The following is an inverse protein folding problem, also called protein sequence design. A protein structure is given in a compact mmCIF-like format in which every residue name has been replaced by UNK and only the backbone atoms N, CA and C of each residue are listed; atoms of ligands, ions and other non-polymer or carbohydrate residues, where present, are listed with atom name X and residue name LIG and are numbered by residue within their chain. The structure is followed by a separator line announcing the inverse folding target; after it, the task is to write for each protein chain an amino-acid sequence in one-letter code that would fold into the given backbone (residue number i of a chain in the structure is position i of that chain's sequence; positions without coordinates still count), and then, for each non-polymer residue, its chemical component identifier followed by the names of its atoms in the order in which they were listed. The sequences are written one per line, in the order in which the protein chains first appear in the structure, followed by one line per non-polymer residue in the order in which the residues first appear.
data_IF_016765257689
#
_entry.id   IF_016765257689
#
_cell.length_a   1.000
_cell.length_b   1.000
_cell.length_c   1.000
_cell.angle_alpha   90.00
_cell.angle_beta   90.00
_cell.angle_gamma   90.00
#
_symmetry.space_group_name_H-M   'P 1'
#
loop_
_entity.id
_entity.type
_entity.pdbx_description
1 polymer ?
#
# COMPACT_ATOMS: atom_id res chain seq x y z
N UNK A 1 -22.32 9.58 35.66
CA UNK A 1 -22.59 10.64 34.60
C UNK A 1 -23.89 10.30 33.37
N UNK A 2 -24.82 11.14 33.01
CA UNK A 2 -25.69 10.34 32.30
C UNK A 2 -25.30 9.66 31.05
N UNK A 3 -25.21 7.93 30.45
CA UNK A 3 -24.68 7.53 29.79
C UNK A 3 -25.88 8.13 28.24
N UNK A 4 -24.85 8.97 27.57
CA UNK A 4 -25.17 9.87 26.04
C UNK A 4 -25.45 8.34 25.20
N UNK A 5 -26.55 8.01 24.53
CA UNK A 5 -26.85 7.18 24.13
C UNK A 5 -26.89 8.15 22.79
N UNK A 6 -25.85 7.02 21.86
CA UNK A 6 -25.79 8.21 20.09
C UNK A 6 -26.36 6.84 19.31
N UNK A 7 -27.15 7.29 18.63
CA UNK A 7 -27.96 6.92 17.55
C UNK A 7 -27.98 6.73 16.53
N UNK A 8 -26.34 7.19 16.06
CA UNK A 8 -25.23 7.14 14.67
C UNK A 8 -26.40 7.38 13.57
N UNK A 9 -26.19 7.38 12.36
CA UNK A 9 -26.42 7.77 11.48
C UNK A 9 -27.67 6.25 10.83
N UNK A 10 -28.98 6.68 10.14
CA UNK A 10 -29.79 5.85 9.43
C UNK A 10 -29.15 5.62 8.40
N UNK A 11 -29.56 4.19 7.66
CA UNK A 11 -29.03 3.61 6.64
C UNK A 11 -29.37 4.28 5.54
N UNK A 12 -30.52 5.36 5.53
CA UNK A 12 -30.58 6.39 3.99
C UNK A 12 -30.12 7.57 4.09
N UNK A 13 -29.43 7.83 5.59
CA UNK A 13 -28.61 9.20 5.70
C UNK A 13 -27.50 8.59 4.94
N UNK A 14 -26.98 7.60 5.69
CA UNK A 14 -25.42 6.92 4.69
C UNK A 14 -25.07 7.07 3.54
N UNK A 15 -26.81 6.52 2.52
CA UNK A 15 -25.96 6.98 1.42
C UNK A 15 -26.43 7.94 0.81
N UNK A 16 -27.38 9.10 1.61
CA UNK A 16 -27.29 10.61 1.00
C UNK A 16 -25.64 11.31 1.12
N UNK A 17 -25.20 10.99 2.56
CA UNK A 17 -24.06 11.04 2.70
C UNK A 17 -22.46 10.56 1.59
N UNK A 18 -22.90 9.47 1.53
CA UNK A 18 -22.16 8.76 0.13
C UNK A 18 -22.05 9.83 -0.99
N UNK A 19 -23.31 9.93 -1.30
CA UNK A 19 -23.63 10.49 -2.66
C UNK A 19 -22.72 11.98 -2.74
N UNK A 20 -23.13 12.94 -1.28
CA UNK A 20 -22.81 14.54 -1.65
C UNK A 20 -20.97 14.41 -1.06
N UNK A 21 -20.51 13.64 -0.41
CA UNK A 21 -19.27 13.37 0.32
C UNK A 21 -18.04 12.21 -0.50
N UNK A 22 -18.88 11.56 -1.29
CA UNK A 22 -17.79 10.37 -1.80
C UNK A 22 -17.72 9.32 -0.65
N UNK A 23 -16.88 8.13 -1.10
CA UNK A 23 -16.66 7.37 -0.37
C UNK A 23 -15.22 7.45 0.40
N UNK A 24 -14.54 6.68 1.50
CA UNK A 24 -13.48 6.52 2.00
C UNK A 24 -12.47 5.54 1.68
N UNK A 25 -12.10 6.03 0.20
CA UNK A 25 -11.20 5.51 -0.39
C UNK A 25 -10.09 6.78 -0.98
N UNK A 26 -8.67 6.67 -1.12
CA UNK A 26 -8.13 7.41 -1.42
C UNK A 26 -7.99 7.37 -2.87
N UNK A 27 -8.07 8.92 -3.93
CA UNK A 27 -8.56 8.41 -5.36
C UNK A 27 -6.88 8.15 -5.92
N UNK A 28 -6.94 6.36 -6.41
CA UNK A 28 -5.63 6.48 -7.22
C UNK A 28 -5.07 7.48 -8.49
N UNK A 29 -4.05 7.69 -8.67
CA UNK A 29 -3.87 8.63 -9.78
C UNK A 29 -4.74 8.50 -11.35
N UNK A 30 -5.26 9.31 -11.31
CA UNK A 30 -5.48 9.26 -13.18
C UNK A 30 -4.25 8.31 -14.05
N UNK A 31 -4.99 7.79 -15.05
CA UNK A 31 -4.60 6.64 -15.95
C UNK A 31 -3.93 8.00 -17.18
N UNK A 32 -3.27 7.60 -17.79
CA UNK A 32 -3.34 8.06 -18.95
C UNK A 32 -3.86 7.04 -20.16
N UNK A 33 -4.30 7.67 -20.75
CA UNK A 33 -5.12 6.72 -22.32
C UNK A 33 -4.18 5.33 -22.34
N UNK A 34 -4.87 4.16 -23.14
CA UNK A 34 -3.55 3.16 -23.70
C UNK A 34 -2.58 3.85 -25.09
N UNK A 35 -4.11 4.43 -25.80
CA UNK A 35 -3.47 5.33 -27.24
C UNK A 35 -2.11 6.34 -26.86
N UNK A 36 -2.60 7.37 -25.99
CA UNK A 36 -1.18 8.09 -25.72
C UNK A 36 -0.51 7.06 -25.29
N UNK A 37 -0.21 6.42 -24.30
CA UNK A 37 1.28 5.28 -24.44
C UNK A 37 1.59 4.66 -24.96
N UNK A 38 0.59 4.47 -26.25
CA UNK A 38 1.31 3.86 -27.33
C UNK A 38 1.88 4.68 -28.31
N UNK A 39 1.29 5.99 -28.41
CA UNK A 39 1.94 6.97 -29.22
C UNK A 39 3.16 7.94 -28.46
N UNK A 40 3.29 7.55 -27.04
CA UNK A 40 5.14 7.70 -26.81
C UNK A 40 6.30 7.24 -27.35
N UNK A 41 5.80 5.72 -27.07
CA UNK A 41 6.92 4.95 -27.53
C UNK A 41 7.45 5.34 -28.95
N UNK A 42 6.71 6.29 -30.08
CA UNK A 42 7.07 7.12 -30.87
C UNK A 42 8.18 7.75 -30.78
N UNK A 43 8.32 7.89 -29.69
CA UNK A 43 9.39 9.15 -29.29
C UNK A 43 10.20 9.01 -28.56
N UNK A 44 10.74 7.63 -28.64
CA UNK A 44 12.02 6.67 -28.93
C UNK A 44 13.17 7.10 -29.57
N UNK A 45 14.42 7.71 -28.89
CA UNK A 45 15.04 8.10 -30.14
C UNK A 45 16.10 7.31 -31.50
N UNK A 46 15.54 5.81 -30.77
CA UNK A 46 16.20 4.53 -31.95
C UNK A 46 14.76 4.75 -32.64
N UNK A 47 13.85 4.51 -32.57
CA UNK A 47 12.54 4.57 -33.15
C UNK A 47 12.14 5.45 -33.92
N UNK A 48 12.79 6.71 -33.74
CA UNK A 48 12.83 7.95 -34.65
C UNK A 48 14.04 7.78 -35.57
N UNK A 49 15.07 7.24 -35.38
CA UNK A 49 15.92 6.70 -36.52
C UNK A 49 15.38 5.70 -37.41
N UNK A 50 15.12 5.05 -37.20
CA UNK A 50 13.95 3.79 -37.61
C UNK A 50 12.92 4.49 -38.61
N UNK A 51 12.63 5.06 -37.90
CA UNK A 51 11.18 6.23 -38.77
C UNK A 51 11.88 6.86 -39.78
N UNK A 52 13.20 7.52 -39.98
CA UNK A 52 13.63 8.07 -40.25
C UNK A 52 14.17 7.46 -41.79
N UNK A 53 15.15 6.20 -41.61
CA UNK A 53 15.58 5.55 -42.24
C UNK A 53 14.27 4.91 -42.96
N UNK A 54 13.01 4.90 -42.76
CA UNK A 54 12.09 3.89 -43.57
C UNK A 54 11.23 4.53 -44.62
N UNK A 55 11.58 6.17 -44.21
CA UNK A 55 11.01 7.10 -44.66
C UNK A 55 11.81 7.43 -45.82
N UNK A 56 13.39 7.71 -45.75
CA UNK A 56 14.50 7.98 -46.49
C UNK A 56 14.31 6.65 -47.43
N UNK A 57 14.45 5.35 -47.18
CA UNK A 57 14.25 4.10 -48.36
C UNK A 57 12.60 4.25 -49.08
N UNK A 58 11.86 4.36 -48.49
CA UNK A 58 10.75 4.87 -49.62
C UNK A 58 11.12 5.99 -50.61
N UNK A 59 11.98 6.90 -50.37
CA UNK A 59 12.50 8.22 -51.34
C UNK A 59 13.19 7.60 -52.20
N UNK A 60 13.76 6.68 -52.02
CA UNK A 60 14.93 6.12 -53.15
C UNK A 60 13.99 4.84 -53.38
N UNK A 61 13.22 4.06 -52.94
CA UNK A 61 12.84 2.85 -53.84
C UNK A 61 11.31 4.00 -54.56
N UNK A 62 11.03 4.67 -54.72
CA UNK A 62 10.18 6.19 -55.44
C UNK A 62 10.76 6.33 -56.77
N UNK A 63 12.44 7.03 -56.21
CA UNK A 63 13.16 7.10 -57.55
C UNK A 63 13.66 6.19 -58.03
N UNK A 64 13.84 4.82 -57.40
CA UNK A 64 14.45 3.89 -58.73
C UNK A 64 12.88 3.43 -59.21
N UNK A 65 11.94 3.25 -58.57
CA UNK A 65 11.09 2.69 -59.16
C UNK A 65 10.71 3.79 -60.73
N UNK A 66 10.75 5.08 -60.79
CA UNK A 66 10.21 6.11 -61.86
C UNK A 66 11.60 6.24 -62.65
N UNK A 67 12.86 5.29 -62.48
CA UNK A 67 13.80 4.90 -63.62
C UNK A 67 13.68 3.52 -64.42
N UNK A 68 13.17 2.76 -63.44
CA UNK A 68 12.75 1.15 -63.45
C UNK A 68 11.71 0.70 -63.05
N UNK A 69 10.84 0.62 -63.79
CA UNK A 69 9.13 0.41 -63.06
C UNK A 69 9.30 -1.18 -62.64
N UNK A 70 10.10 -1.92 -61.85
CA UNK A 70 9.93 -2.86 -60.81
C UNK A 70 9.22 -3.22 -59.59
N UNK A 71 8.34 -3.22 -59.37
CA UNK A 71 7.53 -2.95 -57.76
C UNK A 71 8.13 -3.81 -57.31
N UNK A 72 9.05 -4.23 -57.52
CA UNK A 72 10.25 -5.45 -56.23
C UNK A 72 11.13 -4.49 -55.40
N UNK A 73 11.48 -2.77 -55.72
CA UNK A 73 11.70 -2.13 -55.09
C UNK A 73 11.32 -1.64 -53.84
N UNK A 74 9.97 -2.00 -53.68
CA UNK A 74 8.98 -1.55 -52.29
C UNK A 74 9.02 -2.22 -51.57
N UNK A 75 9.69 -4.20 -51.38
CA UNK A 75 10.06 -5.18 -50.86
C UNK A 75 11.07 -4.50 -49.67
N UNK A 76 11.55 -3.98 -49.86
CA UNK A 76 12.27 -3.55 -48.73
C UNK A 76 11.90 -2.65 -47.34
N UNK A 77 11.24 -1.39 -48.25
CA UNK A 77 10.63 -0.38 -47.36
C UNK A 77 9.20 -0.64 -46.45
N UNK A 78 8.71 -1.83 -47.25
CA UNK A 78 7.17 -2.43 -46.83
C UNK A 78 7.95 -2.72 -45.17
N UNK A 79 8.86 -4.15 -45.72
CA UNK A 79 9.87 -5.00 -44.81
C UNK A 79 10.19 -3.92 -43.65
N UNK A 80 10.81 -2.66 -43.54
CA UNK A 80 11.40 -2.27 -42.16
C UNK A 80 9.68 -1.32 -41.90
N UNK A 81 8.71 -0.77 -42.27
CA UNK A 81 7.52 -0.51 -41.93
C UNK A 81 6.85 -1.72 -41.35
N UNK A 82 6.76 -2.89 -41.52
CA UNK A 82 5.91 -3.76 -40.99
C UNK A 82 6.88 -4.27 -39.63
N UNK A 83 8.16 -4.17 -39.81
CA UNK A 83 9.17 -4.62 -38.81
C UNK A 83 9.12 -3.73 -38.01
N UNK A 84 9.06 -2.24 -37.83
CA UNK A 84 8.77 -1.57 -36.84
C UNK A 84 7.70 -1.79 -35.92
N UNK A 85 6.33 -1.40 -37.12
CA UNK A 85 5.13 -1.48 -36.22
C UNK A 85 5.00 -2.89 -35.89
N UNK A 86 5.22 -3.98 -35.97
CA UNK A 86 5.43 -5.22 -34.89
C UNK A 86 6.56 -5.15 -33.48
N UNK A 87 7.70 -4.25 -33.89
CA UNK A 87 8.60 -4.22 -32.74
C UNK A 87 7.83 -3.53 -31.88
N UNK A 88 7.50 -2.15 -32.54
CA UNK A 88 6.73 -0.97 -31.46
C UNK A 88 5.10 -1.56 -30.41
N UNK A 89 4.32 -2.49 -31.76
CA UNK A 89 3.25 -3.30 -30.63
C UNK A 89 3.61 -4.45 -29.86
N UNK A 90 4.92 -5.22 -30.19
CA UNK A 90 5.08 -6.08 -29.00
C UNK A 90 5.55 -5.70 -28.00
N UNK A 91 6.00 -4.55 -27.74
CA UNK A 91 6.98 -3.60 -26.70
C UNK A 91 5.92 -3.29 -25.69
N UNK A 92 5.12 -2.13 -26.42
CA UNK A 92 3.59 -1.96 -26.05
C UNK A 92 2.47 -3.31 -25.70
N UNK A 93 2.76 -3.97 -26.13
CA UNK A 93 1.84 -5.54 -25.65
C UNK A 93 2.59 -5.66 -24.22
N UNK A 94 3.49 -6.07 -24.04
CA UNK A 94 4.49 -6.97 -23.38
C UNK A 94 4.65 -5.77 -21.85
N UNK A 95 4.60 -4.27 -22.20
CA UNK A 95 4.77 -3.28 -21.05
C UNK A 95 2.98 -3.00 -20.70
N UNK A 96 2.27 -2.76 -21.35
CA UNK A 96 0.73 -3.43 -20.63
C UNK A 96 0.37 -4.51 -20.06
N UNK A 97 0.69 -5.47 -20.43
CA UNK A 97 0.43 -6.96 -19.64
C UNK A 97 1.49 -7.05 -18.44
N UNK A 98 2.72 -6.12 -18.31
CA UNK A 98 3.25 -5.69 -16.93
C UNK A 98 2.90 -4.59 -15.77
N UNK A 99 2.45 -3.91 -16.43
CA UNK A 99 1.41 -2.71 -15.71
C UNK A 99 0.00 -3.38 -15.41
N UNK A 100 -0.77 -4.25 -16.35
CA UNK A 100 -2.10 -4.77 -15.71
C UNK A 100 -1.79 -5.55 -14.84
N UNK A 101 -0.77 -6.21 -14.93
CA UNK A 101 -0.39 -7.46 -13.71
C UNK A 101 0.07 -7.02 -12.22
N UNK A 102 0.78 -5.66 -12.52
CA UNK A 102 1.04 -4.85 -11.47
C UNK A 102 -0.18 -4.17 -10.84
N UNK A 103 -1.14 -3.90 -11.38
CA UNK A 103 -2.54 -3.15 -11.14
C UNK A 103 -3.37 -3.99 -10.18
N UNK A 104 -3.46 -4.89 -10.71
CA UNK A 104 -4.31 -6.20 -10.22
C UNK A 104 -3.03 -6.76 -8.43
N UNK A 105 -2.28 -6.58 -8.38
CA UNK A 105 -1.39 -6.87 -7.21
C UNK A 105 -1.64 -5.46 -6.15
N UNK A 106 -1.50 -4.19 -6.85
CA UNK A 106 -1.68 -3.11 -6.18
C UNK A 106 -3.31 -2.77 -5.73
N UNK A 107 -4.41 -3.41 -6.30
CA UNK A 107 -5.87 -3.38 -5.63
C UNK A 107 -5.58 -3.35 -4.12
N UNK A 108 -6.29 -2.17 -3.75
CA UNK A 108 -6.24 -2.20 -2.00
C UNK A 108 -7.09 -2.97 -1.18
N UNK A 109 -7.06 -3.73 -0.64
CA UNK A 109 -8.22 -4.19 -0.12
C UNK A 109 -8.39 -3.19 1.23
N UNK A 110 -9.04 -2.44 1.34
CA UNK A 110 -9.43 -1.62 2.13
C UNK A 110 -10.94 -2.33 3.12
N UNK A 111 -10.88 -3.37 3.68
CA UNK A 111 -11.78 -4.33 4.17
C UNK A 111 -11.33 -4.27 5.56
N UNK A 112 -10.85 -3.58 6.50
CA UNK A 112 -10.10 -3.20 7.70
C UNK A 112 -11.48 -2.90 8.53
N UNK A 113 -11.98 -3.86 9.34
CA UNK A 113 -13.50 -3.40 10.07
C UNK A 113 -13.34 -2.24 11.06
N UNK A 114 -14.60 -1.93 10.77
CA UNK A 114 -14.22 -0.42 12.06
C UNK A 114 -15.70 -0.77 12.35
N UNK A 115 -15.50 -0.37 13.94
CA UNK A 115 -16.68 -0.29 14.95
C UNK A 115 -17.31 1.01 15.11
N UNK A 116 -18.62 1.42 14.04
CA UNK A 116 -19.51 2.21 13.95
C UNK A 116 -20.89 2.04 14.89
N UNK A 117 -21.43 3.10 15.15
CA UNK A 117 -22.79 3.52 15.43
C UNK A 117 -23.63 3.66 14.57
N UNK A 118 -24.55 2.88 14.42
CA UNK A 118 -25.38 3.16 13.10
C UNK A 118 -27.24 2.80 13.34
N UNK A 119 -27.94 3.36 13.23
CA UNK A 119 -29.27 2.67 13.65
C UNK A 119 -29.31 2.76 15.07
N UNK A 120 -28.42 3.31 16.25
CA UNK A 120 -28.61 3.01 17.82
C UNK A 120 -27.88 1.59 18.28
N UNK A 121 -27.17 0.44 17.04
CA UNK A 121 -26.57 -0.36 17.39
C UNK A 121 -25.11 -0.10 16.74
N UNK A 122 -24.18 -0.84 17.62
CA UNK A 122 -22.92 -1.28 17.15
C UNK A 122 -22.89 -2.21 16.49
N UNK A 123 -22.40 -1.88 14.91
CA UNK A 123 -22.10 -2.23 14.14
C UNK A 123 -20.45 -2.65 13.60
N UNK A 124 -19.72 -3.48 12.77
CA UNK A 124 -18.71 -3.57 12.05
C UNK A 124 -18.97 -3.34 10.74
N UNK A 125 -18.02 -2.45 10.24
CA UNK A 125 -18.10 -1.98 8.64
C UNK A 125 -16.80 -1.72 8.48
N UNK A 126 -16.78 -2.13 6.71
CA UNK A 126 -15.60 -2.12 5.86
C UNK A 126 -14.65 -0.60 6.03
N UNK A 127 -13.28 -0.19 6.06
CA UNK A 127 -13.04 0.87 6.51
C UNK A 127 -13.52 1.54 5.01
N UNK A 128 -13.64 1.31 4.13
CA UNK A 128 -13.69 2.02 2.50
C UNK A 128 -15.27 2.26 3.02
N UNK A 129 -16.79 1.89 3.69
CA UNK A 129 -17.69 2.18 3.90
C UNK A 129 -17.93 3.47 5.35
N UNK A 130 -17.26 3.93 5.65
CA UNK A 130 -17.17 4.58 6.55
C UNK A 130 -17.49 6.04 5.97
N UNK A 131 -18.45 6.66 6.61
CA UNK A 131 -18.96 8.29 5.65
C UNK A 131 -18.88 9.38 6.82
N UNK A 132 -19.12 10.42 5.53
CA UNK A 132 -18.90 11.51 6.54
C UNK A 132 -20.42 11.91 8.10
N UNK A 133 -20.58 12.01 9.13
CA UNK A 133 -21.38 11.80 9.99
C UNK A 133 -21.12 10.82 10.78
N UNK A 134 -20.41 9.66 10.64
CA UNK A 134 -20.32 8.16 11.16
C UNK A 134 -20.14 8.31 12.31
N UNK A 135 -20.95 7.78 13.65
CA UNK A 135 -20.15 7.82 14.81
C UNK A 135 -19.24 6.72 14.87
N UNK A 136 -17.69 6.53 15.32
CA UNK A 136 -16.89 5.79 15.06
C UNK A 136 -16.44 5.45 16.37
N UNK A 137 -16.34 4.61 17.16
CA UNK A 137 -15.54 3.97 18.25
C UNK A 137 -14.38 3.56 18.30
N UNK A 138 -13.63 4.25 18.93
CA UNK A 138 -12.15 4.27 19.24
C UNK A 138 -11.80 3.71 20.26
N UNK A 139 -11.15 2.28 20.46
CA UNK A 139 -10.31 1.76 21.41
C UNK A 139 -9.06 1.64 20.79
N UNK A 140 -8.08 1.40 22.57
CA UNK A 140 -6.94 1.06 22.30
C UNK A 140 -6.39 0.14 21.07
N UNK A 141 -5.27 0.21 20.28
CA UNK A 141 -4.85 -0.35 19.59
C UNK A 141 -5.46 -0.03 17.72
N UNK A 142 -6.36 0.25 17.70
CA UNK A 142 -6.89 0.58 16.19
C UNK A 142 -6.53 1.71 15.77
N UNK A 143 -6.84 1.57 14.58
CA UNK A 143 -6.17 2.53 13.47
C UNK A 143 -7.47 3.91 13.05
N UNK A 144 -7.41 5.28 13.11
CA UNK A 144 -8.28 6.25 13.41
C UNK A 144 -8.50 6.21 11.69
N UNK A 145 -9.91 5.63 11.06
CA UNK A 145 -10.28 5.47 9.93
C UNK A 145 -10.56 6.66 8.66
N UNK A 146 -10.62 7.81 9.73
CA UNK A 146 -11.31 8.96 8.83
C UNK A 146 -11.48 10.29 9.99
N UNK A 147 -10.94 11.44 9.87
CA UNK A 147 -10.66 12.86 10.11
C UNK A 147 -12.42 13.01 11.20
N UNK A 148 -12.13 13.07 12.06
CA UNK A 148 -13.29 12.92 12.79
C UNK A 148 -13.34 14.05 14.22
N UNK A 149 -14.02 14.46 14.79
CA UNK A 149 -14.40 15.16 16.18
C UNK A 149 -14.81 14.47 17.20
N UNK A 150 -14.29 14.56 18.42
CA UNK A 150 -14.47 13.09 19.37
C UNK A 150 -15.26 13.80 20.14
N UNK A 151 -16.69 13.13 20.26
CA UNK A 151 -17.35 13.48 21.38
C UNK A 151 -17.59 12.79 23.20
N UNK A 152 -16.56 11.81 22.88
CA UNK A 152 -16.73 11.19 23.97
C UNK A 152 -14.53 11.17 23.81
N UNK A 153 -14.17 11.06 25.04
CA UNK A 153 -12.82 10.64 25.49
C UNK A 153 -12.50 10.69 26.93
N UNK A 154 -11.61 9.45 27.29
CA UNK A 154 -11.36 8.95 28.30
C UNK A 154 -10.27 8.85 28.79
N UNK A 155 -8.97 9.38 28.78
CA UNK A 155 -7.83 9.05 28.79
C UNK A 155 -7.06 8.64 27.58
N UNK A 156 -7.70 9.74 26.96
CA UNK A 156 -7.37 9.04 25.07
C UNK A 156 -6.02 9.24 24.48
N UNK A 157 -4.98 8.44 24.90
CA UNK A 157 -4.27 8.70 23.97
C UNK A 157 -3.71 8.52 22.71
N UNK A 158 -3.38 9.59 21.31
CA UNK A 158 -3.08 8.95 20.31
C UNK A 158 -1.83 8.78 19.65
N UNK A 159 -1.12 8.12 18.90
CA UNK A 159 0.05 8.34 18.23
C UNK A 159 0.04 9.38 16.63
N UNK A 160 0.43 10.30 16.92
CA UNK A 160 0.14 11.52 15.74
C UNK A 160 1.73 11.29 14.53
N UNK A 161 2.52 10.38 15.14
CA UNK A 161 3.76 10.60 14.80
C UNK A 161 3.60 10.50 13.09
N UNK A 162 2.96 9.74 12.36
CA UNK A 162 2.42 9.68 10.83
C UNK A 162 2.33 11.02 10.60
N UNK A 163 1.53 12.08 11.07
CA UNK A 163 1.33 12.63 9.89
C UNK A 163 2.37 14.16 10.69
N UNK A 164 2.44 13.94 11.92
CA UNK A 164 3.81 15.51 12.95
C UNK A 164 4.44 14.96 12.93
N UNK A 165 4.87 14.04 13.20
CA UNK A 165 6.25 13.45 12.99
C UNK A 165 6.42 13.53 14.93
N UNK A 166 5.62 13.82 15.70
CA UNK A 166 5.76 14.23 17.55
C UNK A 166 4.85 12.83 17.72
N UNK A 167 5.61 11.93 18.89
CA UNK A 167 4.67 10.96 19.87
C UNK A 167 3.43 11.53 20.09
N UNK A 168 2.76 10.45 20.31
CA UNK A 168 2.20 10.17 21.56
C UNK A 168 1.02 11.54 22.36
N UNK A 169 0.00 12.56 21.56
CA UNK A 169 -1.20 13.60 21.61
C UNK A 169 -2.36 12.84 22.89
N UNK A 170 -2.16 13.59 24.25
CA UNK A 170 -3.50 13.36 24.53
C UNK A 170 -4.64 14.37 23.93
N UNK A 171 -5.73 13.34 23.88
CA UNK A 171 -6.79 14.01 23.18
C UNK A 171 -7.96 14.11 24.74
N UNK A 172 -8.87 15.46 24.32
CA UNK A 172 -9.58 15.25 25.24
C UNK A 172 -10.93 16.66 24.46
N UNK A 173 -12.27 15.81 25.43
CA UNK A 173 -13.18 17.33 24.66
C UNK A 173 -13.11 18.40 25.82
N UNK A 174 -12.53 18.64 26.77
CA UNK A 174 -12.44 19.61 27.30
C UNK A 174 -11.83 20.87 26.97
N UNK A 175 -12.20 21.43 26.81
CA UNK A 175 -11.62 22.98 26.26
C UNK A 175 -10.53 23.16 27.26
N UNK A 176 -10.65 23.35 28.36
CA UNK A 176 -9.58 23.85 29.39
C UNK A 176 -8.08 23.10 29.14
N UNK A 177 -8.47 21.49 28.32
CA UNK A 177 -7.81 20.56 28.79
C UNK A 177 -6.52 21.03 27.42
N UNK A 178 -6.82 22.03 26.03
CA UNK A 178 -6.74 21.47 25.09
C UNK A 178 -4.98 22.01 24.62
N UNK A 179 -4.54 21.42 24.79
CA UNK A 179 -2.72 22.32 24.05
C UNK A 179 -2.71 22.91 22.90
N UNK A 180 -2.23 24.31 23.27
CA UNK A 180 -2.39 25.43 22.55
C UNK A 180 -1.17 24.35 21.36
N UNK A 181 0.07 23.88 22.11
CA UNK A 181 0.71 23.60 21.08
C UNK A 181 0.39 22.68 19.69
N UNK A 182 -0.43 21.66 20.41
CA UNK A 182 -1.08 20.56 19.14
C UNK A 182 -0.76 20.97 17.93
N UNK A 183 -0.50 20.41 16.89
CA UNK A 183 -0.69 20.48 15.49
C UNK A 183 -2.26 20.84 15.11
N UNK A 184 -2.81 19.06 15.80
CA UNK A 184 -4.18 19.09 15.62
C UNK A 184 -4.78 19.14 16.76
N UNK A 185 -5.74 20.31 16.72
CA UNK A 185 -6.98 20.19 17.93
C UNK A 185 -6.74 18.71 18.46
N UNK A 186 -7.20 19.64 20.23
CA UNK A 186 -7.34 17.71 21.25
C UNK A 186 -8.77 17.07 21.05
N UNK A 187 -9.35 17.34 20.56
CA UNK A 187 -10.73 17.45 20.28
C UNK A 187 -10.74 16.21 18.66
N UNK A 188 -9.42 16.40 18.19
CA UNK A 188 -9.91 15.68 16.80
C UNK A 188 -8.80 14.59 16.65
N UNK A 189 -9.53 13.68 15.78
CA UNK A 189 -9.01 12.34 15.86
C UNK A 189 -8.68 11.79 14.55
N UNK A 190 -7.26 11.56 13.79
CA UNK A 190 -7.05 12.24 12.18
C UNK A 190 -6.86 10.83 11.19
N UNK A 191 -6.83 10.34 10.56
CA UNK A 191 -7.06 9.17 9.61
C UNK A 191 -5.16 8.61 9.99
N UNK A 192 -5.08 7.37 9.76
CA UNK A 192 -3.90 7.14 9.66
C UNK A 192 -2.99 7.11 11.15
N UNK A 193 -3.58 7.98 12.14
CA UNK A 193 -3.13 7.97 13.77
C UNK A 193 -3.82 6.47 14.64
N UNK A 194 -3.01 6.27 15.45
CA UNK A 194 -3.41 5.30 16.02
C UNK A 194 -3.72 5.21 17.45
N UNK A 195 -4.65 4.94 18.11
CA UNK A 195 -4.91 4.72 19.43
C UNK A 195 -4.07 4.17 20.52
N UNK A 196 -3.66 4.62 20.99
CA UNK A 196 -1.87 4.03 22.03
C UNK A 196 -3.22 3.37 23.37
N UNK A 197 -3.65 4.91 24.20
CA UNK A 197 -4.62 4.27 25.38
C UNK A 197 -5.68 5.30 25.32
N UNK A 198 -6.29 4.49 26.05
CA UNK A 198 -7.85 4.93 26.51
C UNK A 198 -8.67 4.93 25.23
N UNK A 199 -10.22 5.41 25.85
CA UNK A 199 -11.05 4.38 24.61
C UNK A 199 -11.88 6.53 23.93
N UNK A 200 -12.57 6.76 22.73
CA UNK A 200 -13.19 7.70 22.98
C UNK A 200 -14.61 7.26 21.71
N UNK A 201 -15.54 7.66 21.33
CA UNK A 201 -16.20 8.24 20.30
C UNK A 201 -15.89 9.17 19.47
N UNK A 202 -16.02 9.34 18.00
CA UNK A 202 -15.66 10.32 17.41
C UNK A 202 -16.90 10.37 15.95
N UNK A 203 -16.80 11.52 15.62
CA UNK A 203 -17.95 11.47 14.56
C UNK A 203 -16.78 12.40 13.22
N UNK A 204 -16.85 11.75 12.50
CA UNK A 204 -16.33 11.46 11.34
C UNK A 204 -17.24 13.10 10.10
N UNK A 205 -16.10 13.74 9.79
CA UNK A 205 -16.61 15.26 9.15
C UNK A 205 -15.61 15.23 8.32
N UNK A 206 -14.62 14.56 7.90
CA UNK A 206 -13.94 14.42 6.33
C UNK A 206 -13.49 12.71 6.29
N UNK A 207 -13.69 12.40 4.71
CA UNK A 207 -13.55 11.07 4.36
C UNK A 207 -12.51 11.15 3.40
N UNK A 208 -11.89 9.80 2.54
CA UNK A 208 -10.85 10.08 1.55
C UNK A 208 -10.08 10.98 1.42
N UNK A 209 -9.54 11.74 0.02
CA UNK A 209 -8.49 12.61 -0.02
C UNK A 209 -8.66 14.02 0.30
N UNK A 210 -10.35 14.12 1.23
CA UNK A 210 -10.35 15.42 1.92
C UNK A 210 -10.08 15.47 3.57
N UNK A 211 -9.63 14.15 3.74
CA UNK A 211 -8.38 14.02 5.12
C UNK A 211 -7.51 14.65 4.80
N UNK A 212 -6.45 15.07 6.24
CA UNK A 212 -5.57 15.59 6.24
C UNK A 212 -4.17 14.41 5.57
N UNK A 213 -4.34 13.40 6.30
CA UNK A 213 -3.89 12.03 5.24
C UNK A 213 -3.89 12.23 4.10
N UNK A 214 -5.28 12.04 2.99
CA UNK A 214 -5.47 12.52 1.85
C UNK A 214 -4.66 13.34 1.23
N UNK A 215 -4.45 14.48 2.09
CA UNK A 215 -4.14 15.94 1.35
C UNK A 215 -2.30 15.07 1.29
N UNK A 216 -1.80 14.51 2.12
CA UNK A 216 -0.51 14.56 2.50
C UNK A 216 -0.28 13.43 0.94
N UNK A 217 -0.75 12.12 1.02
CA UNK A 217 -1.23 11.10 0.41
C UNK A 217 -1.22 11.65 -1.44
N UNK A 218 -1.55 12.97 -1.40
CA UNK A 218 -1.86 13.45 -2.64
C UNK A 218 -0.43 14.41 -3.15
N UNK A 219 -0.17 14.89 -2.27
CA UNK A 219 0.81 16.04 -2.42
C UNK A 219 2.29 14.58 -2.46
N UNK A 220 2.02 13.33 -1.67
CA UNK A 220 3.20 12.62 -2.14
C UNK A 220 3.17 11.68 -2.84
N UNK A 221 2.39 12.19 -3.87
CA UNK A 221 2.27 11.22 -5.42
C UNK A 221 3.28 11.72 -6.17
N UNK A 222 4.16 12.59 -5.53
CA UNK A 222 5.55 12.38 -6.16
C UNK A 222 6.63 11.39 -5.49
N UNK A 223 6.94 9.79 -6.51
CA UNK A 223 7.85 9.50 -6.93
C UNK A 223 7.22 7.68 -6.71
N UNK A 224 7.21 7.12 -7.70
CA UNK A 224 7.24 5.60 -7.64
C UNK A 224 8.02 5.04 -8.58
N UNK A 225 9.21 6.40 -9.27
CA UNK A 225 10.25 6.08 -9.93
C UNK A 225 11.72 5.39 -9.17
N UNK A 226 11.72 5.16 -8.54
CA UNK A 226 12.67 4.14 -7.45
C UNK A 226 12.88 3.03 -8.35
N UNK A 227 14.08 3.09 -9.21
CA UNK A 227 14.69 1.99 -10.30
C UNK A 227 14.60 0.82 -9.22
N UNK A 228 14.78 -0.36 -9.38
CA UNK A 228 15.40 -1.66 -8.65
C UNK A 228 16.72 -1.54 -8.75
N UNK A 229 17.70 -2.09 -7.84
CA UNK A 229 19.00 -2.27 -7.63
C UNK A 229 19.08 -3.11 -9.07
N UNK A 230 18.43 -4.56 -9.89
CA UNK A 230 18.50 -4.89 -10.86
C UNK A 230 18.66 -3.85 -11.89
N UNK A 231 17.66 -3.17 -12.13
CA UNK A 231 17.43 -2.25 -13.06
C UNK A 231 18.45 -1.14 -13.25
N UNK A 232 19.09 -0.69 -12.24
CA UNK A 232 19.78 0.42 -12.04
C UNK A 232 21.60 -0.23 -12.73
N UNK A 233 21.47 -1.79 -12.58
CA UNK A 233 22.76 -2.65 -13.12
C UNK A 233 22.46 -2.61 -14.34
N UNK A 234 21.08 -3.32 -15.23
CA UNK A 234 20.90 -3.24 -16.56
C UNK A 234 21.03 -2.10 -17.31
N UNK A 235 20.58 -1.15 -16.82
CA UNK A 235 20.96 0.52 -17.35
C UNK A 235 22.15 0.60 -17.45
N UNK A 236 23.15 0.26 -16.71
CA UNK A 236 24.76 0.42 -16.83
C UNK A 236 25.08 -0.85 -17.45
N UNK A 237 24.58 -1.58 -18.16
CA UNK A 237 25.15 -2.55 -18.99
C UNK A 237 24.50 -2.58 -20.00
N UNK A 238 22.85 -1.83 -20.57
CA UNK A 238 22.15 -1.14 -22.21
C UNK A 238 23.60 -0.29 -22.32
N UNK A 239 23.62 0.82 -21.46
CA UNK A 239 24.68 1.93 -21.52
C UNK A 239 25.72 1.81 -21.95
N UNK A 240 26.51 1.06 -21.20
CA UNK A 240 27.79 -0.08 -22.04
C UNK A 240 28.01 -0.51 -23.52
N UNK A 241 27.26 -1.13 -23.47
CA UNK A 241 26.59 -1.86 -25.04
C UNK A 241 26.17 -1.05 -25.66
N UNK A 242 25.70 0.37 -26.25
CA UNK A 242 25.33 0.93 -26.61
C UNK A 242 26.49 2.08 -26.84
N UNK A 243 27.11 2.63 -26.12
CA UNK A 243 28.37 3.43 -25.99
C UNK A 243 29.46 2.15 -27.28
N UNK A 244 29.76 1.23 -26.88
CA UNK A 244 30.17 0.37 -27.91
C UNK A 244 30.36 0.18 -28.97
N UNK A 245 28.62 0.09 -29.16
CA UNK A 245 27.65 -0.26 -30.07
C UNK A 245 28.18 0.82 -31.25
N UNK A 246 28.30 2.51 -30.72
CA UNK A 246 28.06 3.48 -31.83
C UNK A 246 29.59 3.94 -31.75
N UNK A 247 30.57 3.59 -31.24
CA UNK A 247 31.86 3.49 -31.62
C UNK A 247 32.38 2.22 -32.88
N UNK A 248 31.93 1.14 -32.61
CA UNK A 248 31.51 0.09 -34.04
C UNK A 248 31.18 0.86 -35.05
N UNK A 249 29.87 1.46 -34.83
CA UNK A 249 29.23 1.95 -35.84
C UNK A 249 29.52 2.52 -36.91
N UNK A 250 30.24 3.99 -35.98
CA UNK A 250 31.40 4.94 -36.87
C UNK A 250 32.26 4.22 -37.12
N UNK A 251 33.03 3.67 -36.82
CA UNK A 251 34.14 2.86 -37.28
C UNK A 251 33.70 2.00 -38.99
N UNK A 252 32.63 1.28 -39.03
CA UNK A 252 31.72 0.86 -40.03
C UNK A 252 32.04 2.04 -41.20
N UNK A 253 31.53 3.30 -40.34
CA UNK A 253 30.80 4.15 -41.76
C UNK A 253 32.45 4.52 -41.78
N UNK A 254 33.05 5.15 -41.18
CA UNK A 254 34.44 5.27 -41.60
C UNK A 254 35.24 4.61 -42.51
N UNK A 255 35.06 3.00 -42.31
CA UNK A 255 35.88 2.15 -42.75
C UNK A 255 35.40 2.26 -44.19
N UNK A 256 33.99 1.96 -44.23
CA UNK A 256 33.06 1.99 -45.57
C UNK A 256 33.32 2.96 -46.71
N UNK A 257 33.47 4.26 -46.06
CA UNK A 257 33.72 5.58 -46.39
C UNK A 257 35.21 5.60 -47.34
N UNK A 258 35.69 5.12 -46.33
CA UNK A 258 37.56 5.07 -46.93
C UNK A 258 37.99 4.33 -47.96
N UNK A 259 37.13 2.77 -47.58
CA UNK A 259 37.38 1.72 -48.52
C UNK A 259 36.74 2.31 -49.80
N UNK A 260 35.32 3.35 -50.03
CA UNK A 260 34.66 3.34 -51.18
C UNK A 260 35.57 4.61 -52.14
N UNK A 261 37.08 5.48 -51.20
CA UNK A 261 37.90 6.45 -51.97
C UNK A 261 38.92 5.50 -52.24
N UNK A 262 39.29 4.77 -51.77
CA UNK A 262 40.44 3.49 -52.15
C UNK A 262 39.97 2.80 -53.32
N UNK A 263 39.13 2.39 -53.51
CA UNK A 263 38.41 1.72 -54.35
C UNK A 263 38.25 2.21 -55.59
N UNK A 264 38.04 3.61 -55.46
CA UNK A 264 37.49 4.44 -56.78
C UNK A 264 37.87 5.55 -57.04
N UNK A 265 39.26 5.70 -57.71
CA UNK A 265 40.17 6.57 -58.05
C UNK A 265 39.37 8.50 -58.80
N UNK A 266 38.31 8.33 -58.95
CA UNK A 266 37.64 9.81 -59.12
C UNK A 266 36.33 9.76 -58.34
N UNK A 267 36.31 10.99 -57.55
CA UNK A 267 35.31 11.81 -56.58
C UNK A 267 35.16 12.77 -57.14
N UNK A 268 34.38 13.28 -58.37
CA UNK A 268 33.55 14.61 -59.23
C UNK A 268 32.39 15.00 -58.57
N UNK A 269 32.87 15.72 -58.02
CA UNK A 269 31.41 16.85 -56.77
C UNK A 269 30.59 16.95 -58.01
N UNK A 270 30.56 17.23 -59.54
CA UNK A 270 29.67 17.66 -60.02
C UNK A 270 29.05 16.61 -61.26
N UNK A 271 28.02 16.36 -61.12
CA UNK A 271 26.94 16.13 -62.15
C UNK A 271 26.97 14.59 -62.57
N UNK A 272 28.06 13.66 -62.21
CA UNK A 272 28.12 12.23 -62.74
C UNK A 272 27.51 10.89 -61.94
N UNK A 273 27.81 9.58 -62.83
CA UNK A 273 26.81 8.53 -61.86
C UNK A 273 27.65 8.33 -61.15
N UNK A 274 28.78 8.59 -60.67
CA UNK A 274 29.52 8.34 -59.46
C UNK A 274 29.21 9.04 -58.12
N UNK A 275 28.00 10.23 -58.18
CA UNK A 275 27.45 10.73 -56.95
C UNK A 275 26.37 9.70 -56.41
N UNK A 276 26.19 9.42 -56.93
CA UNK A 276 24.59 8.51 -56.70
C UNK A 276 25.24 7.52 -56.16
N UNK A 277 26.41 6.60 -56.44
CA UNK A 277 27.26 5.52 -55.85
C UNK A 277 27.72 5.98 -54.52
N UNK A 278 28.36 6.95 -54.35
CA UNK A 278 28.90 7.43 -52.66
C UNK A 278 27.71 7.47 -52.16
N UNK A 279 26.13 8.46 -52.50
CA UNK A 279 24.81 8.33 -52.08
C UNK A 279 24.56 6.49 -51.47
N UNK A 280 24.76 5.95 -52.21
CA UNK A 280 24.32 4.52 -52.42
C UNK A 280 24.87 3.55 -51.02
N UNK A 281 26.35 4.37 -51.11
CA UNK A 281 27.08 3.29 -50.25
C UNK A 281 27.31 3.99 -49.10
N UNK A 282 26.99 5.21 -48.67
CA UNK A 282 27.05 5.65 -47.41
C UNK A 282 25.98 5.78 -46.64
N UNK A 283 24.62 5.65 -47.83
CA UNK A 283 23.49 5.27 -47.41
C UNK A 283 23.60 3.38 -46.61
N UNK A 284 24.24 2.79 -47.37
CA UNK A 284 24.21 1.34 -46.67
C UNK A 284 24.83 0.64 -45.53
N UNK A 285 25.96 2.09 -45.43
CA UNK A 285 26.85 2.36 -44.45
C UNK A 285 26.27 2.55 -43.08
N UNK A 286 25.48 3.44 -43.25
CA UNK A 286 24.41 3.86 -42.64
C UNK A 286 23.41 3.05 -41.99
N UNK A 287 22.43 2.59 -43.00
CA UNK A 287 21.41 1.57 -42.58
C UNK A 287 22.38 0.38 -41.61
N UNK A 288 23.52 -0.33 -42.10
CA UNK A 288 24.31 -1.62 -41.24
C UNK A 288 24.66 -0.97 -39.92
N UNK A 289 24.74 0.59 -39.38
CA UNK A 289 25.63 0.94 -38.38
C UNK A 289 23.92 1.02 -37.75
N UNK A 290 22.98 1.73 -38.25
CA UNK A 290 21.28 1.42 -37.26
C UNK A 290 21.47 0.32 -37.00
N UNK A 291 21.51 -0.79 -38.05
CA UNK A 291 21.02 -2.39 -37.44
C UNK A 291 21.94 -2.78 -36.43
N UNK A 292 23.16 -2.79 -36.26
CA UNK A 292 23.65 -2.71 -35.31
C UNK A 292 23.58 -2.38 -34.09
N UNK A 293 23.36 -0.87 -33.78
CA UNK A 293 22.92 -0.33 -33.46
C UNK A 293 21.30 -0.99 -32.46
N UNK A 294 20.14 -1.12 -33.29
CA UNK A 294 19.21 -1.91 -32.70
C UNK A 294 19.77 -3.13 -32.36
N UNK A 295 19.99 -4.06 -33.09
CA UNK A 295 20.67 -5.50 -32.45
C UNK A 295 21.35 -5.36 -31.16
N UNK A 296 22.03 -4.60 -31.01
CA UNK A 296 23.13 -4.90 -29.58
C UNK A 296 22.40 -4.35 -28.62
N UNK A 297 21.54 -3.16 -28.69
CA UNK A 297 20.72 -2.77 -27.37
C UNK A 297 19.71 -3.62 -27.09
N UNK A 298 19.61 -4.33 -25.74
CA UNK A 298 18.71 -5.62 -25.08
C UNK A 298 17.52 -4.24 -24.90
N UNK A 299 16.57 -3.29 -25.72
CA UNK A 299 15.41 -3.40 -25.28
C UNK A 299 14.55 -4.14 -24.54
N UNK A 300 14.19 -5.53 -24.66
CA UNK A 300 13.42 -6.50 -23.98
C UNK A 300 13.91 -6.39 -22.89
N UNK A 301 15.49 -6.07 -22.13
CA UNK A 301 16.11 -6.56 -20.93
C UNK A 301 15.09 -5.76 -19.76
N UNK A 302 14.62 -4.88 -19.66
CA UNK A 302 13.78 -4.47 -18.74
C UNK A 302 12.88 -4.58 -18.44
N UNK A 303 11.82 -4.96 -19.65
CA UNK A 303 10.81 -5.93 -19.15
C UNK A 303 11.12 -7.23 -19.08
N UNK A 304 11.73 -7.70 -19.53
CA UNK A 304 11.96 -9.73 -18.90
C UNK A 304 12.01 -8.92 -17.42
N UNK A 305 12.41 -8.07 -16.75
CA UNK A 305 12.95 -7.98 -15.27
C UNK A 305 11.55 -7.93 -14.73
N UNK A 306 10.84 -6.70 -15.15
CA UNK A 306 9.42 -6.14 -15.00
C UNK A 306 8.72 -7.56 -14.20
N UNK A 307 8.53 -8.08 -15.70
CA UNK A 307 7.54 -9.27 -16.07
C UNK A 307 7.85 -10.63 -14.76
N UNK A 308 9.28 -11.26 -14.71
CA UNK A 308 9.88 -11.91 -14.12
C UNK A 308 9.09 -11.66 -12.32
N UNK A 309 9.38 -10.44 -12.37
CA UNK A 309 8.74 -9.73 -10.64
C UNK A 309 7.64 -9.65 -10.57
N UNK A 310 7.07 -9.19 -11.45
CA UNK A 310 5.37 -9.59 -11.40
C UNK A 310 5.54 -10.62 -11.31
N UNK A 311 5.43 -11.78 -12.09
CA UNK A 311 5.01 -13.56 -11.36
C UNK A 311 5.15 -14.22 -10.39
N UNK A 312 6.40 -13.46 -9.72
CA UNK A 312 6.92 -13.86 -8.43
C UNK A 312 6.06 -12.93 -7.66
N UNK A 313 5.65 -11.78 -7.06
CA UNK A 313 5.05 -11.18 -6.24
C UNK A 313 3.36 -12.03 -6.86
N UNK A 314 2.67 -11.86 -7.80
CA UNK A 314 1.63 -12.94 -8.21
C UNK A 314 2.29 -14.38 -7.34
N UNK A 315 3.25 -14.89 -7.23
CA UNK A 315 3.32 -15.84 -6.25
C UNK A 315 3.40 -15.76 -4.88
N UNK A 316 3.86 -15.08 -4.40
CA UNK A 316 3.89 -14.49 -3.08
C UNK A 316 2.27 -14.30 -2.27
N UNK A 317 2.17 -13.41 -3.36
CA UNK A 317 0.23 -13.12 -2.86
C UNK A 317 -0.59 -14.51 -2.62
N UNK A 318 -0.54 -15.53 -3.75
CA UNK A 318 -1.08 -16.97 -3.25
C UNK A 318 -0.21 -17.20 -2.25
N UNK A 319 0.41 -17.35 -1.09
CA UNK A 319 0.69 -17.78 -0.21
C UNK A 319 0.80 -16.55 1.26
N UNK A 320 -0.56 -15.65 1.06
CA UNK A 320 -0.95 -14.51 1.72
C UNK A 320 0.68 -13.44 2.19
N UNK A 321 1.81 -13.48 1.08
CA UNK A 321 2.38 -12.36 0.81
C UNK A 321 2.29 -11.06 0.09
N UNK A 322 1.88 -9.97 0.31
CA UNK A 322 1.27 -9.45 -0.45
C UNK A 322 2.78 -7.99 -0.36
N UNK A 323 3.46 -8.18 -1.70
CA UNK A 323 4.45 -7.02 -2.27
C UNK A 323 3.80 -6.26 -2.47
N UNK A 324 4.36 -4.66 -1.78
CA UNK A 324 3.35 -3.70 -2.45
C UNK A 324 4.05 -3.16 -3.47
N UNK A 325 5.75 -3.12 -3.24
CA UNK A 325 6.59 -2.27 -4.32
C UNK A 325 7.56 -3.09 -4.90
N UNK A 326 7.53 -2.86 -5.90
CA UNK A 326 8.55 -3.85 -6.79
C UNK A 326 9.94 -4.28 -6.56
N UNK A 327 10.72 -3.18 -6.43
CA UNK A 327 11.87 -3.14 -5.56
C UNK A 327 11.96 -3.63 -4.00
N UNK A 328 11.15 -4.28 -3.69
CA UNK A 328 10.74 -4.62 -2.15
C UNK A 328 11.38 -5.95 -2.72
N UNK A 329 10.71 -6.96 -3.55
CA UNK A 329 11.09 -8.20 -3.61
C UNK A 329 12.36 -8.57 -3.87
N UNK A 330 12.95 -7.66 -4.35
CA UNK A 330 14.63 -8.11 -4.77
C UNK A 330 15.37 -7.34 -3.72
N UNK A 331 15.08 -6.46 -2.96
CA UNK A 331 15.44 -6.03 -1.58
C UNK A 331 15.89 -7.40 -0.53
N UNK A 332 14.82 -7.58 -0.43
CA UNK A 332 14.37 -8.98 0.59
C UNK A 332 15.25 -9.98 0.22
N UNK A 333 15.96 -10.28 -1.47
CA UNK A 333 16.38 -11.19 -1.61
C UNK A 333 17.79 -11.07 -1.59
N UNK A 334 18.13 -9.74 -0.76
CA UNK A 334 19.21 -9.05 -0.73
C UNK A 334 19.73 -9.07 0.88
N UNK A 335 18.78 -9.30 1.22
CA UNK A 335 18.57 -9.00 2.89
C UNK A 335 19.55 -9.44 4.13
N UNK A 336 20.22 -8.85 4.32
CA UNK A 336 21.53 -10.00 5.36
C UNK A 336 20.97 -9.48 6.88
N UNK A 337 20.13 -8.68 7.47
CA UNK A 337 20.00 -8.45 8.70
C UNK A 337 18.60 -8.21 9.11
N UNK A 338 17.87 -8.78 9.45
CA UNK A 338 16.37 -8.20 9.63
C UNK A 338 15.88 -7.71 11.02
N UNK A 339 15.51 -6.48 11.52
CA UNK A 339 15.59 -5.97 12.41
C UNK A 339 13.84 -6.20 12.56
N UNK A 340 13.50 -7.18 13.29
CA UNK A 340 11.87 -7.17 13.82
C UNK A 340 11.71 -6.84 14.84
N UNK A 341 10.19 -6.21 14.59
CA UNK A 341 9.60 -5.25 16.35
C UNK A 341 9.29 -6.92 17.14
N UNK A 342 8.68 -6.89 18.34
CA UNK A 342 8.47 -8.31 18.79
C UNK A 342 7.24 -8.28 18.96
N UNK A 343 6.31 -7.09 19.12
CA UNK A 343 4.98 -7.27 19.41
C UNK A 343 3.60 -7.22 18.01
N UNK A 344 3.50 -8.42 18.13
CA UNK A 344 2.59 -8.42 16.66
C UNK A 344 3.16 -8.98 15.43
N UNK A 345 4.40 -9.09 15.70
CA UNK A 345 5.50 -9.95 14.64
C UNK A 345 5.66 -11.23 14.95
N UNK A 346 6.56 -10.79 16.30
CA UNK A 346 7.29 -12.07 16.59
C UNK A 346 5.82 -12.62 17.78
N UNK A 347 5.76 -12.09 18.15
CA UNK A 347 3.83 -12.75 19.28
C UNK A 347 2.93 -12.21 18.58
N UNK A 348 1.61 -13.10 18.62
CA UNK A 348 0.72 -13.22 18.18
C UNK A 348 -0.26 -11.71 18.34
N UNK A 349 0.25 -11.26 19.18
CA UNK A 349 -0.68 -9.56 19.70
C UNK A 349 -1.36 -10.43 20.60
N UNK A 350 -1.88 -11.43 20.96
CA UNK A 350 -2.79 -12.26 21.71
C UNK A 350 -2.21 -12.36 23.42
N UNK A 351 -2.44 -11.48 24.18
CA UNK A 351 -2.48 -11.58 25.98
C UNK A 351 -2.86 -13.03 26.04
N UNK A 352 -2.26 -13.72 27.26
CA UNK A 352 -2.99 -14.92 27.36
C UNK A 352 -2.16 -15.03 29.08
N UNK A 353 -3.03 -15.38 30.23
CA UNK A 353 -2.59 -15.96 31.51
C UNK A 353 -1.70 -17.05 31.25
N UNK A 354 -0.72 -17.22 31.32
CA UNK A 354 0.88 -17.79 31.28
C UNK A 354 0.77 -19.10 32.59
N UNK A 355 0.99 -18.65 33.65
CA UNK A 355 0.78 -19.19 35.16
C UNK A 355 0.09 -18.20 35.98
N UNK A 356 -0.97 -19.16 37.10
CA UNK A 356 -1.55 -17.90 38.06
C UNK A 356 -1.20 -18.64 39.64
N UNK A 357 -0.53 -17.60 40.41
CA UNK A 357 0.04 -17.73 41.60
C UNK A 357 -1.41 -16.90 42.61
N UNK A 358 -2.35 -17.35 43.03
CA UNK A 358 -3.20 -17.14 44.08
C UNK A 358 -3.02 -17.67 45.42
N UNK A 359 -3.20 -17.11 46.43
CA UNK A 359 -2.33 -17.21 47.45
C UNK A 359 -2.92 -17.88 48.40
N UNK A 360 -4.92 -17.86 48.36
CA UNK A 360 -5.38 -18.70 48.79
C UNK A 360 -6.07 -20.40 48.46
N UNK A 361 -5.22 -20.37 47.17
CA UNK A 361 -5.66 -21.36 46.28
C UNK A 361 -4.43 -23.16 46.69
N UNK A 362 -5.45 -23.74 46.28
CA UNK A 362 -4.60 -25.29 47.35
C UNK A 362 -3.38 -25.59 45.49
N UNK A 363 -2.43 -25.98 45.82
CA UNK A 363 -1.12 -26.03 45.31
C UNK A 363 -1.09 -26.68 43.47
N UNK A 364 -2.49 -26.96 43.24
CA UNK A 364 -2.54 -26.87 41.95
C UNK A 364 -3.37 -25.92 41.13
N UNK A 365 -3.55 -24.63 41.95
CA UNK A 365 -4.32 -23.88 41.49
C UNK A 365 -5.64 -23.79 40.60
N UNK A 366 -6.28 -24.85 40.71
CA UNK A 366 -7.39 -25.28 40.44
C UNK A 366 -8.79 -24.29 40.84
N UNK A 367 -9.90 -23.77 40.12
CA UNK A 367 -11.24 -22.88 40.69
C UNK A 367 -11.67 -24.48 41.21
N UNK A 368 -12.14 -24.39 42.90
CA UNK A 368 -12.92 -25.29 42.85
C UNK A 368 -13.88 -25.13 43.68
N UNK A 369 -14.46 -23.65 43.49
CA UNK A 369 -15.64 -22.80 43.75
C UNK A 369 -15.81 -22.59 45.68
N UNK A 370 -14.61 -22.95 46.14
CA UNK A 370 -14.49 -22.62 47.35
C UNK A 370 -14.41 -20.45 47.40
N UNK A 371 -14.86 -20.25 49.15
CA UNK A 371 -14.87 -18.74 48.96
C UNK A 371 -13.74 -17.93 48.46
N UNK A 372 -12.14 -18.24 48.26
CA UNK A 372 -11.18 -18.18 47.83
C UNK A 372 -11.66 -17.94 46.13
N UNK A 373 -11.69 -19.28 45.84
CA UNK A 373 -12.17 -19.03 44.17
C UNK A 373 -13.23 -17.97 44.00
N UNK A 374 -14.27 -17.94 44.38
CA UNK A 374 -15.44 -17.23 44.37
C UNK A 374 -15.02 -15.81 44.05
N UNK A 375 -13.96 -15.19 45.31
CA UNK A 375 -13.99 -13.97 45.45
C UNK A 375 -12.85 -13.45 44.21
N UNK A 376 -11.83 -14.56 43.62
CA UNK A 376 -10.68 -14.28 42.84
C UNK A 376 -11.41 -14.04 40.83
N UNK A 377 -12.52 -15.11 40.90
CA UNK A 377 -13.62 -14.98 39.91
C UNK A 377 -14.42 -13.42 40.12
N UNK A 378 -14.98 -13.27 40.74
CA UNK A 378 -15.70 -12.05 41.03
C UNK A 378 -14.99 -11.07 41.06
N UNK A 379 -13.63 -10.83 41.56
CA UNK A 379 -12.64 -10.26 41.17
C UNK A 379 -12.02 -9.31 40.31
N UNK A 380 -11.76 -10.73 39.32
CA UNK A 380 -11.34 -10.55 37.63
C UNK A 380 -12.43 -9.56 37.12
N UNK A 381 -14.09 -10.44 37.14
CA UNK A 381 -14.70 -10.34 36.66
C UNK A 381 -15.63 -8.89 36.50
N UNK A 382 -15.27 -8.64 37.60
CA UNK A 382 -15.77 -7.07 38.20
C UNK A 382 -14.63 -5.80 37.70
N UNK A 383 -13.46 -6.12 38.04
CA UNK A 383 -12.16 -5.72 37.84
C UNK A 383 -11.50 -5.01 36.29
N UNK A 384 -12.55 -5.77 35.33
CA UNK A 384 -12.30 -5.66 33.72
C UNK A 384 -13.62 -4.99 33.12
N UNK A 385 -12.50 -4.06 32.29
CA UNK A 385 -13.79 -2.93 31.62
C UNK A 385 -13.65 -3.93 29.96
N UNK A 386 -13.36 -4.93 30.17
CA UNK A 386 -12.95 -5.98 28.27
C UNK A 386 -14.36 -6.74 28.58
N UNK A 387 -14.77 -7.26 27.44
CA UNK A 387 -15.77 -8.12 26.85
C UNK A 387 -15.39 -8.97 26.32
N UNK A 388 -15.65 -10.36 26.25
CA UNK A 388 -15.41 -11.33 25.08
C UNK A 388 -16.58 -11.51 24.12
N UNK A 389 -15.82 -11.32 22.46
CA UNK A 389 -16.85 -11.60 21.25
C UNK A 389 -16.86 -12.90 21.10
N UNK A 390 -18.19 -13.90 21.73
CA UNK A 390 -18.57 -14.93 21.56
C UNK A 390 -19.31 -15.31 20.54
N UNK A 391 -19.14 -14.71 19.39
CA UNK A 391 -19.79 -14.81 17.83
C UNK A 391 -19.43 -16.18 17.39
N UNK A 392 -18.29 -16.35 17.62
CA UNK A 392 -17.13 -17.86 16.85
C UNK A 392 -16.87 -18.53 18.65
N UNK A 393 -17.55 -19.46 18.78
CA UNK A 393 -17.01 -20.18 19.75
C UNK A 393 -15.69 -20.95 19.76
N UNK A 394 -15.68 -21.38 19.15
CA UNK A 394 -13.82 -22.00 18.72
C UNK A 394 -12.77 -21.18 18.86
N UNK A 395 -12.60 -19.89 18.77
CA UNK A 395 -12.19 -18.94 19.07
C UNK A 395 -12.63 -17.45 19.83
N UNK A 396 -12.74 -17.48 21.10
CA UNK A 396 -13.49 -16.10 21.53
C UNK A 396 -12.32 -15.15 21.61
N UNK A 397 -12.86 -13.97 20.77
CA UNK A 397 -12.16 -12.79 21.26
C UNK A 397 -12.26 -11.86 22.34
N UNK A 398 -11.05 -11.14 23.10
CA UNK A 398 -11.21 -10.46 23.49
C UNK A 398 -11.33 -8.70 22.72
N UNK A 399 -12.38 -8.11 23.73
CA UNK A 399 -12.53 -6.81 23.33
C UNK A 399 -12.08 -5.81 24.40
N UNK A 400 -11.43 -4.71 24.31
CA UNK A 400 -11.02 -3.77 25.43
C UNK A 400 -9.37 -4.21 25.71
N UNK A 401 -8.87 -3.74 26.78
CA UNK A 401 -7.64 -3.90 27.43
C UNK A 401 -7.12 -5.19 27.19
N UNK A 402 -5.85 -5.82 26.29
CA UNK A 402 -5.82 -7.16 26.36
C UNK A 402 -5.53 -8.11 27.35
N UNK A 403 -5.00 -7.10 28.85
CA UNK A 403 -4.65 -7.92 29.80
C UNK A 403 -5.75 -8.28 30.89
N UNK A 404 -6.44 -7.29 30.68
CA UNK A 404 -8.28 -7.55 31.23
C UNK A 404 -8.74 -8.90 30.39
N UNK A 405 -8.89 -8.77 28.89
CA UNK A 405 -9.42 -9.74 28.00
C UNK A 405 -8.37 -10.98 28.09
N UNK A 406 -7.32 -11.10 28.71
CA UNK A 406 -6.86 -12.21 28.86
C UNK A 406 -6.95 -13.08 29.61
N UNK A 407 -7.56 -12.28 30.98
CA UNK A 407 -7.81 -12.82 32.31
C UNK A 407 -9.32 -13.29 32.64
N UNK A 408 -10.33 -12.67 31.46
CA UNK A 408 -11.14 -13.21 30.99
C UNK A 408 -11.82 -14.22 30.03
N UNK A 409 -10.80 -14.32 28.96
CA UNK A 409 -10.40 -15.72 28.43
C UNK A 409 -9.60 -17.05 29.43
N UNK A 410 -8.97 -16.25 30.01
CA UNK A 410 -8.44 -17.67 30.98
C UNK A 410 -9.78 -18.26 32.06
N UNK A 411 -11.00 -17.39 32.41
CA UNK A 411 -11.84 -17.61 33.19
C UNK A 411 -13.11 -18.01 32.22
N UNK A 412 -12.81 -17.91 30.56
CA UNK A 412 -13.47 -18.82 29.92
C UNK A 412 -13.02 -20.07 29.72
N UNK A 413 -12.08 -20.11 29.33
CA UNK A 413 -11.02 -21.83 29.32
C UNK A 413 -11.77 -22.76 30.93
N UNK A 414 -11.79 -22.15 31.93
CA UNK A 414 -12.66 -22.67 32.92
C UNK A 414 -13.79 -22.86 33.08
N UNK A 415 -14.87 -22.82 31.91
CA UNK A 415 -15.82 -22.85 31.84
C UNK A 415 -17.01 -21.73 32.94
N UNK A 416 -16.41 -20.71 33.02
CA UNK A 416 -16.67 -19.54 34.18
C UNK A 416 -17.61 -18.68 33.61
N UNK A 417 -18.51 -18.34 33.47
CA UNK A 417 -19.59 -17.26 32.80
C UNK A 417 -19.45 -16.02 33.65
N UNK A 418 -18.52 -15.22 33.35
CA UNK A 418 -18.08 -13.68 33.59
C UNK A 418 -18.85 -12.72 34.14
N UNK A 419 -19.91 -12.96 32.71
CA UNK A 419 -20.91 -11.82 32.37
C UNK A 419 -22.05 -12.05 33.53
N UNK A 420 -22.45 -13.23 33.95
CA UNK A 420 -23.48 -13.38 34.51
C UNK A 420 -22.94 -12.95 36.10
N UNK A 421 -21.83 -13.45 36.46
CA UNK A 421 -20.91 -12.10 37.71
C UNK A 421 -21.06 -11.05 38.02
N UNK A 422 -20.63 -10.11 36.52
CA UNK A 422 -20.68 -8.94 36.39
C UNK A 422 -22.02 -8.29 36.75
N UNK A 423 -23.11 -8.89 36.00
CA UNK A 423 -24.14 -8.18 35.99
C UNK A 423 -25.37 -8.50 37.71
N UNK A 424 -24.76 -9.67 38.55
CA UNK A 424 -25.02 -10.01 39.66
C UNK A 424 -24.38 -8.85 40.20
N UNK A 425 -23.09 -8.05 40.71
CA UNK A 425 -22.40 -7.47 41.49
C UNK A 425 -22.83 -5.78 41.17
N UNK A 426 -23.32 -5.39 41.84
CA UNK A 426 -23.79 -3.78 42.03
C UNK A 426 -22.60 -3.14 42.10
N UNK A 427 -22.26 -2.32 41.32
CA UNK A 427 -21.48 -1.43 40.86
C UNK A 427 -21.17 -0.32 42.06
N UNK A 428 -20.77 0.06 42.72
CA UNK A 428 -20.54 1.08 43.48
C UNK A 428 -19.98 2.58 43.45
N UNK A 429 -18.55 2.37 42.94
CA UNK A 429 -17.68 3.17 42.67
C UNK A 429 -16.36 2.48 41.54
N UNK A 430 -15.83 3.01 40.75
CA UNK A 430 -14.23 2.51 40.53
C UNK A 430 -13.48 3.82 39.95
N UNK A 431 -11.99 3.71 40.10
CA UNK A 431 -10.90 3.89 39.73
C UNK A 431 -10.32 3.48 38.45
N UNK A 432 -10.17 3.90 37.19
CA UNK A 432 -9.94 3.50 36.27
C UNK A 432 -8.23 3.29 36.34
N UNK A 433 -7.38 2.57 35.76
CA UNK A 433 -5.86 2.54 35.69
C UNK A 433 -5.47 3.54 35.29
N UNK A 434 -4.51 3.82 36.01
CA UNK A 434 -3.46 5.12 35.22
C UNK A 434 -1.94 4.51 35.54
N UNK A 435 -1.25 4.99 34.90
CA UNK A 435 0.52 4.74 34.69
C UNK A 435 0.71 4.97 36.62
N UNK A 436 0.39 5.95 36.29
CA UNK A 436 0.91 6.76 38.00
C UNK A 436 0.76 6.12 39.46
N UNK A 437 -0.92 5.73 39.45
CA UNK A 437 -1.24 5.07 40.69
C UNK A 437 -1.14 2.84 40.35
N UNK A 438 -0.46 2.74 39.08
CA UNK A 438 -0.61 1.06 38.89
C UNK A 438 -1.27 0.56 39.39
N UNK A 439 -2.64 0.96 39.33
CA UNK A 439 -3.82 0.06 39.86
C UNK A 439 -4.97 0.19 39.49
N UNK A 440 -5.85 -0.75 39.16
CA UNK A 440 -7.68 -0.41 39.05
C UNK A 440 -8.01 -0.76 40.08
N UNK A 441 -9.20 0.16 40.73
CA UNK A 441 -10.19 -0.73 41.46
C UNK A 441 -11.94 -0.56 41.22
N UNK A 442 -12.76 -1.26 41.61
CA UNK A 442 -14.12 -1.02 41.77
C UNK A 442 -14.46 -1.59 43.19
N UNK A 443 -15.71 -0.22 43.61
CA UNK A 443 -16.34 -0.72 45.04
C UNK A 443 -17.33 -1.94 44.44
N UNK A 444 -17.71 -2.99 45.42
CA UNK A 444 -19.06 -3.72 44.85
C UNK A 444 -19.95 -4.06 46.14
N UNK A 445 -21.17 -4.28 45.68
CA UNK A 445 -21.87 -5.52 46.63
C UNK A 445 -21.69 -6.55 46.14
N UNK A 446 -21.11 -7.31 47.01
CA UNK A 446 -20.33 -8.40 46.34
C UNK A 446 -22.13 -9.75 47.22
N UNK A 447 -22.02 -10.64 46.03
CA UNK A 447 -23.09 -11.70 46.13
C UNK A 447 -22.73 -12.38 46.54
N UNK A 448 -21.52 -12.94 46.82
CA UNK A 448 -20.28 -14.17 47.04
C UNK A 448 -20.41 -13.84 48.74
N UNK A 449 -19.95 -12.18 49.18
CA UNK A 449 -19.96 -11.97 50.87
C UNK A 449 -21.51 -11.69 51.55
N UNK A 450 -22.85 -12.13 50.85
CA UNK A 450 -24.14 -11.83 51.27
C UNK A 450 -23.99 -10.39 51.46
N UNK A 451 -24.02 -9.67 50.08
CA UNK A 451 -24.21 -8.25 50.06
C UNK A 451 -23.13 -7.19 51.18
N UNK A 452 -22.26 -7.95 51.44
CA UNK A 452 -21.07 -6.59 51.82
C UNK A 452 -20.55 -5.72 50.48
N UNK A 453 -20.18 -4.40 51.26
CA UNK A 453 -19.29 -3.40 50.43
C UNK A 453 -17.78 -4.22 50.23
N UNK A 454 -17.53 -4.57 48.64
CA UNK A 454 -15.89 -4.37 49.07
C UNK A 454 -15.37 -4.36 47.46
#
# INVERSE_FOLDING_TARGET
MAKTHYNGLRSQEVVDSRDKFGSNILTPPEKESLFVKFLEKFKDPLIIILLIAGALSICIAIYEYFQHPDPTVFFEPVGIWVAIFLATGMAFYFEYAADKEFEVLNQVNDDEPVQVIRDGITTEIPRKDVVVGDIVILVTGCEVPADGELLEATSLNIDESTLTGEPICLKTIKKEDFDPNATFPSNYAMRGTKVMEGHGIMRVFAVGDRTENGKVFTAAKIDNSIKTPLNEQLDGLGNLLAKISYVIAGLIIVGRIGMYFINNDGFSWFGDSSTAGFITETLQACMVAVELVAVTVPEGLPMAVTLSLAYSMRAMLKTNNLVRKMHACETMGATTVICTDKTGTLTQNKMQVHETKFFNLQPDQTLVGDEASNLIVEGISVNSTALLDLSDANNPKALGNPTEGALLLWLNKHNINFEKIKENAERVDEIPFSTERKYMASLVKSQYLNGKKV
#
